data_IF_611328018821
#
_entry.id   IF_611328018821
#
_cell.length_a   1.000
_cell.length_b   1.000
_cell.length_c   1.000
_cell.angle_alpha   90.00
_cell.angle_beta   90.00
_cell.angle_gamma   90.00
#
_symmetry.space_group_name_H-M   'P 1'
#
loop_
_entity.id
_entity.type
_entity.pdbx_description
1 polymer ?
#
# COMPACT_ATOMS: atom_id res chain seq x y z
N UNK A 1 4.28 52.26 18.48
CA UNK A 1 4.24 51.05 19.61
C UNK A 1 3.34 50.35 18.82
N UNK A 2 4.69 49.59 18.37
CA UNK A 2 4.23 48.17 17.80
C UNK A 2 4.28 46.70 18.40
N UNK A 3 2.86 46.49 19.13
CA UNK A 3 2.62 44.96 20.16
C UNK A 3 3.05 44.33 19.61
N UNK A 4 3.94 43.16 19.97
CA UNK A 4 4.25 42.31 19.29
C UNK A 4 3.25 41.09 19.96
N UNK A 5 2.71 40.34 18.70
CA UNK A 5 1.98 39.13 18.96
C UNK A 5 2.66 38.09 18.75
N UNK A 6 3.46 37.71 19.65
CA UNK A 6 4.19 36.53 20.43
C UNK A 6 2.78 35.59 20.64
N UNK A 7 2.53 34.65 19.37
CA UNK A 7 1.24 33.80 19.53
C UNK A 7 2.05 32.48 19.44
N UNK A 8 2.01 31.53 20.90
CA UNK A 8 2.70 29.75 20.60
C UNK A 8 1.58 29.41 19.68
N UNK A 9 1.94 28.66 18.63
CA UNK A 9 1.11 28.52 17.55
C UNK A 9 1.57 27.05 17.70
N UNK A 10 0.51 26.74 19.07
CA UNK A 10 -0.15 24.86 18.75
C UNK A 10 -0.65 24.88 17.93
N UNK A 11 -0.62 24.72 16.55
CA UNK A 11 -1.37 24.37 15.36
C UNK A 11 -2.36 23.04 15.94
N UNK A 12 -3.99 23.47 15.83
CA UNK A 12 -4.59 22.04 15.87
C UNK A 12 -4.91 21.17 14.73
N UNK A 13 -4.53 21.16 13.70
CA UNK A 13 -4.39 20.32 13.27
C UNK A 13 -2.91 19.30 13.48
N UNK A 14 -2.06 19.30 14.24
CA UNK A 14 -1.03 18.05 14.40
C UNK A 14 -1.78 17.51 15.62
N UNK A 15 -3.37 17.92 16.43
CA UNK A 15 -3.24 16.88 17.60
C UNK A 15 -4.83 16.00 16.86
N UNK A 16 -5.38 16.45 15.89
CA UNK A 16 -6.28 15.51 14.95
C UNK A 16 -5.49 14.39 14.16
N UNK A 17 -4.05 14.82 13.55
CA UNK A 17 -3.35 14.08 12.82
C UNK A 17 -3.12 12.61 13.70
N UNK A 18 -2.03 13.35 14.87
CA UNK A 18 -1.66 12.89 16.03
C UNK A 18 -2.60 11.73 16.93
N UNK A 19 -4.32 11.92 16.70
CA UNK A 19 -5.30 11.38 17.15
C UNK A 19 -5.71 10.11 16.16
N UNK A 20 -5.58 10.84 14.92
CA UNK A 20 -6.02 9.51 13.86
C UNK A 20 -4.83 8.38 13.98
N UNK A 21 -3.83 9.06 13.78
CA UNK A 21 -2.35 7.82 14.37
C UNK A 21 -2.74 6.75 15.39
N UNK A 22 -2.98 7.29 16.28
CA UNK A 22 -3.16 6.59 17.90
C UNK A 22 -4.29 5.77 17.37
N UNK A 23 -5.47 6.10 16.62
CA UNK A 23 -6.46 5.04 16.36
C UNK A 23 -6.18 4.48 15.44
N UNK A 24 -5.83 4.27 14.67
CA UNK A 24 -5.12 3.47 13.48
C UNK A 24 -3.53 2.42 13.47
N UNK A 25 -3.18 2.64 14.39
CA UNK A 25 -1.76 2.03 15.55
C UNK A 25 -2.70 1.28 16.38
N UNK A 26 -3.53 1.67 17.36
CA UNK A 26 -4.16 0.44 18.17
C UNK A 26 -5.10 -0.49 17.32
N UNK A 27 -6.10 0.08 16.07
CA UNK A 27 -6.56 -0.44 15.18
C UNK A 27 -5.53 -1.78 15.19
N UNK A 28 -4.44 -1.46 14.41
CA UNK A 28 -3.68 -2.24 13.49
C UNK A 28 -3.07 -3.59 14.51
N UNK A 29 -2.56 -2.88 15.73
CA UNK A 29 -1.82 -3.99 16.83
C UNK A 29 -2.51 -4.81 17.37
N UNK A 30 -4.42 -4.99 17.14
CA UNK A 30 -5.58 -5.70 17.74
C UNK A 30 -5.75 -6.38 16.65
N UNK A 31 -5.43 -5.90 15.30
CA UNK A 31 -5.73 -7.05 13.98
C UNK A 31 -4.23 -7.51 13.91
N UNK A 32 -3.25 -7.17 13.84
CA UNK A 32 -1.70 -8.20 13.86
C UNK A 32 -1.46 -9.25 14.82
N UNK A 33 -2.91 -9.10 16.31
CA UNK A 33 -2.98 -9.90 17.27
C UNK A 33 -3.86 -11.31 16.89
N UNK A 34 -4.81 -10.30 16.44
CA UNK A 34 -6.09 -11.66 15.94
C UNK A 34 -6.66 -11.81 15.01
N UNK A 35 -6.04 -10.81 14.01
CA UNK A 35 -6.12 -11.53 11.95
C UNK A 35 -5.43 -11.20 11.34
N UNK A 36 -4.19 -11.53 11.81
CA UNK A 36 -3.12 -11.30 10.46
C UNK A 36 -2.93 -13.01 10.05
N UNK A 37 -2.99 -14.11 11.53
CA UNK A 37 -2.70 -14.92 11.01
C UNK A 37 -4.16 -15.79 10.10
N UNK A 38 -5.31 -15.43 10.06
CA UNK A 38 -6.19 -15.64 9.22
C UNK A 38 -6.00 -15.75 8.30
N UNK A 39 -5.34 -14.38 7.07
CA UNK A 39 -5.10 -14.07 5.98
C UNK A 39 -4.11 -15.16 4.91
N UNK A 40 -4.85 -15.53 4.01
CA UNK A 40 -3.88 -16.50 3.18
C UNK A 40 -2.50 -15.89 2.67
N UNK A 41 -1.80 -16.90 2.28
CA UNK A 41 -0.65 -16.38 1.66
C UNK A 41 -0.70 -16.17 0.19
N UNK A 42 -0.40 -14.91 -0.65
CA UNK A 42 -0.65 -14.89 -1.96
C UNK A 42 -0.23 -16.22 -2.85
N UNK A 43 -1.00 -16.19 -3.89
CA UNK A 43 -0.49 -18.03 -4.71
C UNK A 43 -1.14 -19.06 -3.78
N UNK A 44 -1.70 -18.97 -2.23
CA UNK A 44 -1.95 -20.40 -1.95
C UNK A 44 -3.32 -21.29 -1.98
N UNK A 45 -4.01 -20.68 -3.22
CA UNK A 45 -5.20 -21.13 -3.44
C UNK A 45 -6.46 -20.63 -3.01
N UNK A 46 -5.95 -19.47 -2.34
CA UNK A 46 -7.23 -18.39 -1.50
C UNK A 46 -6.88 -17.06 -1.71
N UNK A 47 -6.32 -16.53 -2.93
CA UNK A 47 -5.89 -15.44 -2.92
C UNK A 47 -7.47 -14.56 -3.33
N UNK A 48 -8.52 -15.03 -3.31
CA UNK A 48 -9.74 -13.95 -3.60
C UNK A 48 -9.67 -13.80 -2.37
N UNK A 49 -10.12 -14.43 -1.02
CA UNK A 49 -10.03 -14.24 0.23
C UNK A 49 -9.30 -13.67 1.31
N UNK A 50 -7.95 -13.41 0.03
CA UNK A 50 -6.99 -12.65 1.09
C UNK A 50 -7.56 -10.98 0.16
N UNK A 51 -7.68 -10.90 -0.96
CA UNK A 51 -8.06 -9.64 -1.63
C UNK A 51 -9.59 -9.35 -0.67
N UNK A 52 -10.42 -10.33 -0.60
CA UNK A 52 -11.59 -9.45 0.13
C UNK A 52 -11.10 -9.55 1.56
N UNK A 53 -10.31 -9.52 2.77
CA UNK A 53 -10.07 -9.20 3.76
C UNK A 53 -9.03 -8.03 3.69
N UNK A 54 -8.57 -8.06 2.41
CA UNK A 54 -7.33 -6.74 2.50
C UNK A 54 -9.43 -5.34 1.83
N UNK A 55 -10.17 -5.40 1.04
CA UNK A 55 -10.54 -4.84 0.38
C UNK A 55 -11.73 -4.42 1.65
N UNK A 56 -11.78 -5.44 2.62
CA UNK A 56 -12.85 -4.94 3.85
C UNK A 56 -12.07 -3.83 4.95
N UNK A 57 -10.50 -4.34 4.91
CA UNK A 57 -9.89 -3.09 6.00
C UNK A 57 -9.73 -2.03 5.05
N UNK A 58 -9.83 -1.94 3.63
CA UNK A 58 -9.44 -0.55 3.27
C UNK A 58 -11.12 -0.14 3.09
N UNK A 59 -11.97 -0.31 3.01
CA UNK A 59 -13.40 0.17 3.00
C UNK A 59 -13.46 0.77 4.99
N UNK A 60 -12.93 0.09 5.75
CA UNK A 60 -13.14 0.28 6.66
C UNK A 60 -12.19 1.48 7.14
N UNK A 61 -11.18 1.52 7.09
CA UNK A 61 -9.99 2.48 7.28
C UNK A 61 -8.96 2.28 6.51
N UNK A 62 -8.11 3.39 5.37
CA UNK A 62 -7.13 2.97 4.42
C UNK A 62 -6.10 3.15 5.02
N UNK A 63 -5.61 3.97 6.39
CA UNK A 63 -4.28 3.80 6.91
C UNK A 63 -4.48 2.45 8.02
N UNK A 64 -5.19 1.77 8.24
CA UNK A 64 -5.24 0.95 8.83
C UNK A 64 -5.16 -0.37 7.84
N UNK A 65 -5.24 0.03 6.85
CA UNK A 65 -5.30 -1.31 5.74
C UNK A 65 -4.01 -1.19 5.19
N UNK A 66 -3.32 -0.14 5.18
CA UNK A 66 -1.77 -0.13 4.75
C UNK A 66 -1.04 -0.87 5.78
N UNK A 67 -1.05 -0.63 7.20
CA UNK A 67 -0.20 -0.92 7.83
C UNK A 67 -0.35 -2.85 8.02
N UNK A 68 -1.65 -3.08 7.94
CA UNK A 68 -2.30 -4.23 7.91
C UNK A 68 -1.82 -5.12 6.36
N UNK A 69 -1.56 -4.68 5.53
CA UNK A 69 -1.00 -5.00 4.22
C UNK A 69 0.60 -4.93 4.38
N UNK A 70 0.81 -3.74 4.98
CA UNK A 70 2.35 -4.09 5.06
C UNK A 70 2.84 -5.27 5.94
N UNK A 71 2.18 -5.41 7.08
CA UNK A 71 2.38 -6.81 8.06
C UNK A 71 2.23 -8.08 7.16
N UNK A 72 1.17 -8.09 6.26
CA UNK A 72 0.57 -9.33 5.65
C UNK A 72 1.70 -9.44 4.60
N UNK A 73 2.28 -8.51 4.21
CA UNK A 73 3.30 -8.32 2.82
C UNK A 73 4.75 -8.94 3.64
N UNK A 74 4.97 -8.30 4.68
CA UNK A 74 6.21 -8.78 5.30
C UNK A 74 5.90 -10.83 5.89
N UNK A 75 5.11 -10.78 6.23
CA UNK A 75 4.78 -12.50 6.05
C UNK A 75 4.68 -13.28 5.00
N UNK A 76 4.10 -12.69 3.97
CA UNK A 76 4.53 -13.47 2.54
C UNK A 76 6.15 -13.21 1.89
N UNK A 77 6.79 -12.03 2.49
CA UNK A 77 8.09 -11.80 2.08
C UNK A 77 8.95 -13.06 3.10
N UNK A 78 9.15 -12.69 4.19
CA UNK A 78 9.95 -13.88 5.16
C UNK A 78 9.50 -15.38 4.69
N UNK A 79 8.20 -15.56 4.45
CA UNK A 79 7.69 -17.10 4.27
C UNK A 79 8.38 -17.88 2.84
N UNK A 80 8.73 -16.78 1.69
CA UNK A 80 8.86 -16.82 0.63
C UNK A 80 10.63 -17.03 0.50
N UNK A 81 11.34 -15.99 1.49
CA UNK A 81 12.65 -16.21 1.55
C UNK A 81 13.35 -17.19 2.38
N UNK A 82 12.23 -17.72 3.20
CA UNK A 82 12.81 -19.17 3.81
C UNK A 82 13.59 -18.41 5.30
N UNK A 83 12.52 -17.12 5.61
CA UNK A 83 12.74 -16.84 7.40
C UNK A 83 11.86 -17.22 8.30
N UNK A 84 12.06 -16.83 9.34
CA UNK A 84 11.21 -17.11 10.62
C UNK A 84 10.08 -16.19 10.47
N UNK A 85 8.68 -16.42 10.77
CA UNK A 85 7.66 -15.96 10.19
C UNK A 85 7.86 -15.38 11.70
N UNK A 86 6.87 -13.46 11.36
CA UNK A 86 6.72 -12.65 13.16
C UNK A 86 5.69 -13.61 14.04
N UNK A 87 6.90 -13.44 15.08
CA UNK A 87 5.98 -13.83 16.48
C UNK A 87 4.73 -12.93 16.63
N UNK A 88 4.11 -14.00 17.91
CA UNK A 88 3.30 -13.28 18.38
C UNK A 88 3.48 -11.62 18.75
N UNK A 89 2.38 -11.08 18.87
CA UNK A 89 2.97 -9.44 19.22
C UNK A 89 3.64 -9.12 18.37
N UNK A 90 4.40 -9.30 17.86
CA UNK A 90 5.12 -8.47 16.22
C UNK A 90 4.04 -7.62 15.82
N UNK A 91 4.55 -6.66 15.10
CA UNK A 91 4.09 -5.48 14.03
C UNK A 91 4.88 -5.44 12.89
N UNK A 92 5.02 -5.85 11.62
CA UNK A 92 5.79 -5.87 10.89
C UNK A 92 5.63 -4.59 9.49
N UNK A 93 6.32 -3.73 9.22
CA UNK A 93 6.43 -2.58 8.03
C UNK A 93 7.46 -3.43 6.78
N UNK A 94 6.53 -2.92 6.12
CA UNK A 94 7.99 -3.33 4.38
C UNK A 94 8.15 -2.22 4.13
N UNK A 95 9.14 -1.37 3.69
CA UNK A 95 9.97 0.01 3.71
C UNK A 95 10.86 -0.33 2.80
N UNK A 96 10.45 -0.19 1.06
CA UNK A 96 11.21 -0.27 -0.29
C UNK A 96 11.05 0.61 -1.11
N UNK A 97 10.79 1.73 -0.75
CA UNK A 97 10.53 2.65 -1.12
C UNK A 97 11.92 3.21 -1.51
N UNK A 98 12.20 4.18 -2.81
CA UNK A 98 13.37 5.02 -3.22
C UNK A 98 12.66 6.25 -3.39
N UNK A 99 12.22 7.21 -2.28
CA UNK A 99 12.30 8.55 -2.91
C UNK A 99 13.76 9.33 -3.14
N UNK A 100 13.71 10.34 -4.13
CA UNK A 100 14.78 11.58 -4.26
C UNK A 100 15.55 11.76 -2.51
N UNK A 101 16.37 12.25 -2.51
CA UNK A 101 16.97 12.81 -1.37
C UNK A 101 17.02 11.93 0.09
N UNK A 102 16.70 10.37 -0.12
CA UNK A 102 17.07 9.67 1.08
C UNK A 102 17.88 8.43 0.21
N UNK A 103 18.92 7.91 1.42
CA UNK A 103 19.42 6.75 1.08
C UNK A 103 19.84 6.10 2.36
N UNK A 104 19.52 4.55 2.47
CA UNK A 104 19.89 4.13 3.41
C UNK A 104 20.94 3.25 2.58
N UNK A 105 22.27 2.95 3.68
CA UNK A 105 23.14 1.94 3.12
C UNK A 105 23.27 0.76 4.07
N UNK A 106 23.99 -0.63 3.54
CA UNK A 106 24.08 -1.76 4.65
C UNK A 106 25.58 -1.85 4.50
N UNK A 107 26.05 -2.18 5.64
CA UNK A 107 27.53 -3.19 5.37
C UNK A 107 27.23 -4.09 6.51
N UNK A 108 28.34 -5.18 5.87
CA UNK A 108 28.57 -6.53 6.89
C UNK A 108 29.80 -5.93 7.84
N UNK A 109 28.83 -6.55 9.07
CA UNK A 109 29.68 -6.05 10.06
C UNK A 109 31.27 -7.45 10.14
N UNK A 110 31.39 -7.83 9.13
CA UNK A 110 32.55 -9.17 9.36
C UNK A 110 32.28 -10.82 9.85
N UNK A 111 30.83 -10.93 10.11
CA UNK A 111 30.32 -12.35 9.99
C UNK A 111 28.80 -12.27 9.57
N UNK A 112 27.82 -12.93 10.04
CA UNK A 112 26.48 -12.67 9.28
C UNK A 112 25.61 -11.88 9.64
N UNK A 113 26.23 -10.68 10.25
CA UNK A 113 25.06 -9.41 10.60
C UNK A 113 25.78 -7.88 9.72
N UNK A 114 24.53 -7.06 9.67
CA UNK A 114 25.00 -6.05 8.92
C UNK A 114 24.22 -4.99 9.58
N UNK A 115 25.16 -3.64 9.42
CA UNK A 115 24.48 -2.42 9.88
C UNK A 115 24.05 -1.49 9.11
N UNK A 116 23.29 -0.71 8.88
CA UNK A 116 22.54 -0.04 8.26
C UNK A 116 22.68 1.45 8.79
N UNK A 117 22.85 2.30 7.70
CA UNK A 117 23.59 3.49 8.15
C UNK A 117 22.53 4.59 7.11
N UNK A 118 21.96 5.67 7.36
CA UNK A 118 21.63 6.83 6.85
C UNK A 118 19.78 6.48 6.98
N UNK A 119 19.51 7.14 5.61
CA UNK A 119 17.56 7.97 5.79
C UNK A 119 16.81 6.92 4.77
N UNK A 120 15.63 6.27 5.22
CA UNK A 120 14.70 5.96 4.50
C UNK A 120 13.50 6.65 4.56
N UNK A 121 13.10 6.49 3.19
CA UNK A 121 11.64 7.40 2.96
C UNK A 121 10.29 6.38 3.16
N UNK A 122 9.61 7.08 3.60
CA UNK A 122 8.05 6.51 3.59
C UNK A 122 8.15 5.35 4.30
N UNK A 123 8.54 5.31 5.31
CA UNK A 123 8.31 3.98 6.14
C UNK A 123 7.07 3.58 7.37
N UNK A 124 6.38 3.43 6.51
CA UNK A 124 4.98 3.56 7.03
C UNK A 124 4.40 2.84 8.25
N UNK A 125 3.79 2.90 9.08
CA UNK A 125 3.66 2.61 10.87
C UNK A 125 5.17 2.64 11.77
N UNK A 126 6.17 3.78 11.35
CA UNK A 126 7.65 3.68 11.86
C UNK A 126 7.30 4.07 13.72
N UNK A 127 6.35 4.66 13.80
CA UNK A 127 6.00 4.48 15.75
C UNK A 127 5.57 3.39 16.19
N UNK A 128 4.47 1.98 15.26
CA UNK A 128 3.98 1.18 15.90
C UNK A 128 4.12 -0.29 15.37
N UNK A 129 5.19 -0.15 14.08
CA UNK A 129 5.84 -1.56 13.88
C UNK A 129 6.88 -1.81 14.75
N UNK A 130 7.16 -3.24 15.77
CA UNK A 130 7.87 -3.44 16.04
C UNK A 130 9.38 -3.81 15.29
N UNK A 131 9.56 -4.19 14.39
CA UNK A 131 10.11 -4.73 12.94
C UNK A 131 10.09 -4.23 11.48
N UNK A 132 10.76 -4.48 11.00
CA UNK A 132 10.70 -3.77 9.98
C UNK A 132 11.61 -4.90 8.81
N UNK A 133 10.80 -5.24 7.30
CA UNK A 133 11.77 -5.67 6.06
C UNK A 133 12.04 -4.15 5.68
N UNK A 134 13.34 -3.92 5.35
CA UNK A 134 14.04 -2.59 5.11
C UNK A 134 14.87 -2.67 3.88
N UNK A 135 15.02 -2.30 2.44
CA UNK A 135 16.13 -2.37 1.64
C UNK A 135 16.90 -1.31 1.40
N UNK A 136 18.37 -1.91 1.68
CA UNK A 136 19.35 -1.37 1.63
C UNK A 136 20.29 -1.09 0.42
N UNK A 137 20.92 -0.15 0.13
CA UNK A 137 22.42 -0.14 -0.80
C UNK A 137 23.34 -1.16 -0.16
N UNK A 138 24.10 -1.92 -0.78
CA UNK A 138 25.22 -2.62 -0.19
C UNK A 138 26.51 -2.57 -1.58
N UNK A 139 27.48 -2.87 -1.31
CA UNK A 139 28.78 -2.98 -2.19
C UNK A 139 28.66 -4.09 -3.26
N UNK A 140 27.56 -4.84 -3.16
CA UNK A 140 27.28 -6.27 -3.77
C UNK A 140 25.83 -6.23 -4.41
N UNK A 141 25.58 -4.52 -4.33
CA UNK A 141 23.97 -4.63 -4.55
C UNK A 141 23.08 -4.50 -3.94
N UNK A 142 21.43 -4.29 -4.22
CA UNK A 142 20.24 -4.19 -3.65
C UNK A 142 20.19 -5.48 -2.54
N UNK A 143 19.60 -5.33 -1.48
CA UNK A 143 19.28 -6.40 -0.37
C UNK A 143 18.17 -5.80 0.68
N UNK A 144 17.84 -6.81 0.78
CA UNK A 144 16.37 -7.11 1.85
C UNK A 144 16.93 -7.17 3.18
N UNK A 145 16.50 -6.33 4.20
CA UNK A 145 17.04 -6.76 5.76
C UNK A 145 15.72 -6.64 6.74
N UNK A 146 15.75 -7.54 7.79
CA UNK A 146 14.98 -7.29 9.05
C UNK A 146 15.35 -6.90 9.77
N UNK A 147 14.93 -5.66 10.35
CA UNK A 147 15.49 -4.84 11.60
C UNK A 147 14.57 -4.91 13.30
N UNK A 148 14.83 -4.11 14.16
CA UNK A 148 14.20 -4.22 15.23
C UNK A 148 14.02 -2.83 15.36
N UNK A 149 13.15 -2.40 15.70
CA UNK A 149 12.71 -0.91 16.04
C UNK A 149 12.52 0.09 16.94
N UNK A 150 13.56 -0.65 18.32
CA UNK A 150 13.61 -0.74 19.94
C UNK A 150 14.88 0.08 19.59
N UNK A 151 15.63 0.07 18.44
CA UNK A 151 17.16 0.24 18.93
C UNK A 151 17.77 1.61 18.86
N UNK A 152 18.41 2.20 19.96
CA UNK A 152 18.43 3.67 19.81
C UNK A 152 19.22 4.50 18.52
N UNK A 153 19.71 3.76 17.47
CA UNK A 153 20.19 4.62 16.21
C UNK A 153 18.55 4.41 15.61
N UNK A 154 17.54 3.60 15.56
CA UNK A 154 16.38 4.03 14.84
C UNK A 154 15.71 5.29 15.67
N UNK A 155 15.35 5.87 14.34
CA UNK A 155 14.80 7.17 14.83
C UNK A 155 14.13 7.73 13.58
N UNK A 156 12.48 7.71 13.61
CA UNK A 156 11.46 8.67 12.66
C UNK A 156 11.59 10.01 12.60
N UNK A 157 11.40 10.93 12.00
CA UNK A 157 12.20 12.50 11.52
C UNK A 157 10.50 13.39 11.72
N UNK A 158 10.43 13.76 12.80
CA UNK A 158 9.63 14.43 12.68
C UNK A 158 9.02 15.52 12.03
N UNK A 159 8.13 15.80 11.62
CA UNK A 159 7.59 16.56 10.47
C UNK A 159 8.08 16.28 8.75
N UNK A 160 8.37 14.79 8.66
CA UNK A 160 8.61 14.66 7.69
C UNK A 160 7.39 13.80 6.85
N UNK A 161 6.31 13.21 7.73
CA UNK A 161 4.87 13.16 7.28
C UNK A 161 4.38 14.78 7.65
N UNK A 162 3.30 15.06 6.99
CA UNK A 162 2.48 16.18 6.99
C UNK A 162 1.09 15.93 6.17
N UNK A 163 1.20 14.58 5.80
CA UNK A 163 -0.21 13.94 5.29
C UNK A 163 -1.63 14.55 5.66
N UNK A 164 -2.42 15.25 4.95
CA UNK A 164 -3.64 15.14 5.55
C UNK A 164 -4.59 14.00 5.81
N UNK A 165 -4.11 13.32 4.37
CA UNK A 165 -4.65 11.97 4.01
C UNK A 165 -3.62 11.04 4.00
N UNK A 166 -3.82 9.93 4.61
CA UNK A 166 -3.15 8.81 5.24
C UNK A 166 -2.40 9.15 6.49
N UNK A 167 -2.62 10.44 6.78
CA UNK A 167 -2.43 10.52 8.10
C UNK A 167 -1.85 9.60 9.42
N UNK A 168 -2.92 8.60 9.07
CA UNK A 168 -3.00 7.22 10.08
C UNK A 168 -1.83 6.11 10.00
N UNK A 169 -1.36 6.50 8.60
CA UNK A 169 -0.52 5.59 8.27
C UNK A 169 0.71 5.57 9.06
N UNK A 170 1.26 6.89 9.69
CA UNK A 170 2.19 7.01 10.42
C UNK A 170 3.87 6.67 9.01
N UNK A 171 3.59 7.56 8.28
CA UNK A 171 4.62 7.07 7.22
C UNK A 171 5.93 7.92 7.11
N UNK A 172 6.10 8.80 7.93
CA UNK A 172 7.85 9.33 8.16
C UNK A 172 8.85 8.68 7.84
N UNK A 173 9.93 9.51 7.35
CA UNK A 173 10.98 9.04 6.61
C UNK A 173 11.84 8.74 8.42
N UNK A 174 12.79 7.12 8.02
CA UNK A 174 13.18 6.87 9.52
C UNK A 174 14.96 6.82 8.94
N UNK A 175 15.46 8.23 10.08
CA UNK A 175 17.08 7.60 10.46
C UNK A 175 17.38 6.41 11.06
N UNK A 176 18.47 5.95 10.46
CA UNK A 176 19.46 4.56 10.77
C UNK A 176 20.41 5.55 11.20
N UNK A 177 21.35 4.90 12.13
CA UNK A 177 22.62 5.40 12.75
C UNK A 177 22.97 3.56 13.40
N UNK A 178 23.66 3.23 12.58
CA UNK A 178 24.56 1.83 12.90
C UNK A 178 23.75 1.21 13.73
N UNK A 179 22.56 0.92 12.38
CA UNK A 179 21.50 -0.25 13.29
C UNK A 179 21.59 -1.38 13.22
N UNK A 180 21.92 -2.27 14.07
CA UNK A 180 21.87 -4.09 13.26
C UNK A 180 20.66 -4.21 12.97
N UNK A 181 21.02 -5.46 11.35
CA UNK A 181 20.02 -5.98 10.95
C UNK A 181 20.35 -7.36 10.39
N UNK A 182 19.58 -8.01 9.97
CA UNK A 182 19.86 -9.52 9.22
C UNK A 182 19.68 -9.40 7.63
N UNK A 183 20.22 -9.84 7.11
CA UNK A 183 20.35 -10.00 5.49
C UNK A 183 18.94 -10.73 5.60
N UNK A 184 17.37 -11.01 5.06
CA UNK A 184 17.13 -11.78 4.02
C UNK A 184 16.95 -11.96 2.27
N UNK A 185 17.27 -12.98 2.40
CA UNK A 185 17.47 -13.25 1.05
C UNK A 185 18.81 -13.11 1.00
N UNK A 186 18.92 -12.80 -1.06
CA UNK A 186 20.43 -12.62 -1.41
C UNK A 186 20.49 -11.15 -1.82
N UNK A 187 21.01 -10.94 -2.86
CA UNK A 187 21.00 -9.84 -3.72
C UNK A 187 20.18 -9.99 -4.58
N UNK A 188 19.23 -8.82 -4.58
CA UNK A 188 17.88 -8.98 -5.52
C UNK A 188 16.83 -9.56 -5.20
N UNK A 189 17.17 -10.55 -4.00
CA UNK A 189 16.10 -11.68 -4.11
C UNK A 189 14.59 -11.15 -3.60
N UNK A 190 14.11 -10.11 -2.90
CA UNK A 190 13.16 -9.36 -2.68
C UNK A 190 12.69 -8.70 -3.84
N UNK A 191 13.15 -8.98 -5.00
CA UNK A 191 12.76 -8.02 -6.50
C UNK A 191 12.10 -9.03 -7.38
N UNK A 192 12.70 -10.48 -7.08
CA UNK A 192 12.76 -11.71 -7.85
C UNK A 192 11.92 -12.82 -7.41
N UNK A 193 10.94 -12.55 -6.68
CA UNK A 193 9.87 -13.10 -5.93
C UNK A 193 8.80 -13.27 -6.95
N UNK A 194 8.09 -14.13 -7.00
CA UNK A 194 6.32 -14.28 -7.30
C UNK A 194 5.56 -13.40 -6.63
N UNK A 195 5.92 -13.19 -5.61
CA UNK A 195 5.15 -12.45 -4.51
C UNK A 195 5.43 -10.97 -4.71
N UNK A 196 6.13 -10.36 -5.45
CA UNK A 196 6.40 -9.35 -5.62
C UNK A 196 5.23 -8.77 -6.69
N UNK A 197 5.02 -9.46 -7.94
CA UNK A 197 3.85 -9.21 -8.39
C UNK A 197 2.86 -9.23 -7.85
N UNK A 198 2.61 -10.22 -6.95
CA UNK A 198 1.09 -10.47 -6.84
C UNK A 198 0.60 -9.78 -4.98
N UNK A 199 1.83 -9.28 -4.70
CA UNK A 199 1.18 -8.76 -3.66
C UNK A 199 0.99 -7.32 -3.93
N UNK A 200 1.51 -6.55 -5.23
CA UNK A 200 1.48 -5.42 -5.61
C UNK A 200 -0.23 -5.21 -6.06
N UNK A 201 -1.00 -6.60 -6.24
CA UNK A 201 -2.61 -6.55 -6.80
C UNK A 201 -3.01 -6.48 -4.94
N UNK A 202 -2.62 -7.09 -4.35
CA UNK A 202 -3.06 -6.97 -2.60
C UNK A 202 -3.21 -5.42 -1.89
N UNK A 203 -2.42 -4.79 -3.01
CA UNK A 203 -2.38 -3.17 -2.36
C UNK A 203 -3.80 -2.68 -2.92
N UNK A 204 -3.87 -3.23 -4.32
CA UNK A 204 -4.62 -2.61 -5.23
C UNK A 204 -6.14 -3.00 -4.63
N UNK A 205 -6.26 -4.19 -3.51
CA UNK A 205 -7.38 -4.51 -3.33
C UNK A 205 -7.81 -3.25 -2.09
N UNK A 206 -6.29 -2.68 -1.73
CA UNK A 206 -6.93 -1.97 -0.92
C UNK A 206 -7.60 -0.66 -1.13
N UNK A 207 -6.82 -0.55 -1.99
CA UNK A 207 -7.78 0.88 -2.97
C UNK A 207 -9.43 0.46 -3.69
N UNK A 208 -9.33 -0.50 -3.82
CA UNK A 208 -11.05 -0.44 -3.96
C UNK A 208 -11.58 -0.56 -2.49
N UNK A 209 -11.35 -1.40 -1.93
CA UNK A 209 -12.11 -1.26 -0.32
C UNK A 209 -12.63 0.27 0.12
N UNK A 210 -10.97 1.32 -0.10
CA UNK A 210 -11.28 2.64 -0.03
C UNK A 210 -12.07 3.21 -0.74
N UNK A 211 -12.39 3.11 -1.82
CA UNK A 211 -13.49 3.32 -2.70
C UNK A 211 -14.78 2.81 -2.81
N UNK A 212 -15.11 1.98 -2.32
CA UNK A 212 -16.64 1.37 -1.70
C UNK A 212 -16.59 1.96 -0.36
N UNK A 213 -15.62 2.40 0.30
CA UNK A 213 -15.63 3.05 1.62
C UNK A 213 -16.04 4.59 0.89
N UNK A 214 -15.75 4.79 0.08
CA UNK A 214 -16.17 6.65 -0.44
C UNK A 214 -17.33 6.79 -0.59
N UNK A 215 -17.71 5.54 -2.16
CA UNK A 215 -19.32 5.61 -2.10
C UNK A 215 -20.03 5.16 -1.51
N UNK A 216 -19.74 4.64 -0.22
CA UNK A 216 -21.19 4.62 0.72
C UNK A 216 -21.66 5.60 1.58
N UNK A 217 -21.02 6.93 0.92
CA UNK A 217 -22.23 8.06 1.24
C UNK A 217 -22.69 8.27 0.25
N UNK A 218 -22.79 8.14 -1.19
CA UNK A 218 -23.61 8.22 -2.29
C UNK A 218 -24.53 7.58 -2.19
N UNK A 219 -24.45 5.82 -1.94
CA UNK A 219 -25.48 4.79 -1.53
C UNK A 219 -26.37 5.45 -0.31
N UNK A 220 -25.85 5.94 0.66
CA UNK A 220 -26.27 6.24 1.88
C UNK A 220 -27.68 7.31 1.21
N UNK A 221 -26.89 8.44 0.94
CA UNK A 221 -27.55 9.74 0.20
C UNK A 221 -29.00 8.86 -0.75
N UNK A 222 -28.89 8.03 -1.54
CA UNK A 222 -29.43 7.03 -2.16
C UNK A 222 -31.17 6.83 -1.61
N UNK A 223 -30.73 6.31 -0.22
CA UNK A 223 -32.04 5.40 0.75
C UNK A 223 -32.58 6.71 1.42
N UNK A 224 -32.14 8.01 1.52
CA UNK A 224 -32.77 9.05 2.03
C UNK A 224 -33.50 9.93 1.20
N UNK A 225 -33.15 10.16 -0.16
CA UNK A 225 -33.53 10.91 -1.01
C UNK A 225 -34.96 10.98 -1.77
N UNK A 226 -35.90 11.12 -1.94
CA UNK A 226 -36.85 10.90 -2.98
C UNK A 226 -36.04 10.49 -4.35
N UNK A 227 -36.46 9.59 -5.08
CA UNK A 227 -36.52 9.11 -6.28
C UNK A 227 -36.00 10.35 -7.16
N UNK A 228 -34.48 10.50 -7.85
CA UNK A 228 -34.14 11.26 -8.88
C UNK A 228 -33.33 10.27 -9.75
N UNK A 229 -33.30 10.69 -11.42
CA UNK A 229 -33.17 10.53 -12.21
C UNK A 229 -31.89 10.49 -12.49
N UNK A 230 -31.53 11.70 -11.91
CA UNK A 230 -29.91 12.40 -11.74
C UNK A 230 -29.26 11.28 -10.76
N UNK A 231 -29.52 11.27 -9.73
CA UNK A 231 -28.20 10.25 -8.86
C UNK A 231 -28.90 8.83 -9.14
N UNK A 232 -29.61 7.82 -9.50
CA UNK A 232 -29.77 7.19 -10.41
C UNK A 232 -28.79 7.13 -11.69
N UNK A 233 -28.50 7.83 -11.96
CA UNK A 233 -27.39 7.66 -13.17
C UNK A 233 -25.87 7.72 -12.67
N UNK A 234 -25.78 8.66 -11.47
CA UNK A 234 -24.60 8.60 -10.66
C UNK A 234 -24.35 6.97 -9.95
N UNK A 235 -25.29 6.35 -9.79
CA UNK A 235 -25.69 5.21 -9.01
C UNK A 235 -25.15 3.95 -9.65
N UNK A 236 -25.76 4.47 -11.35
CA UNK A 236 -25.43 3.51 -12.59
C UNK A 236 -23.95 3.59 -12.60
N UNK A 237 -23.19 4.79 -12.45
CA UNK A 237 -21.73 5.10 -12.85
C UNK A 237 -21.10 4.37 -12.36
N UNK A 238 -21.27 4.38 -11.05
CA UNK A 238 -20.30 4.09 -9.67
C UNK A 238 -20.65 2.32 -9.56
N UNK A 239 -21.20 1.84 -9.84
CA UNK A 239 -21.55 0.34 -10.12
C UNK A 239 -21.00 0.16 -11.08
N UNK A 240 -21.16 0.46 -12.51
CA UNK A 240 -20.03 -0.18 -13.47
C UNK A 240 -18.82 -0.13 -12.87
N UNK A 241 -17.95 1.36 -12.48
CA UNK A 241 -16.91 1.06 -11.68
C UNK A 241 -16.45 0.14 -11.05
N UNK A 242 -16.85 0.27 -9.43
CA UNK A 242 -16.51 -0.87 -8.91
C UNK A 242 -16.68 -2.32 -9.01
N UNK A 243 -17.72 -2.75 -10.02
CA UNK A 243 -17.67 -3.95 -10.78
C UNK A 243 -16.62 -4.34 -11.76
N UNK A 244 -16.22 -3.59 -12.52
CA UNK A 244 -14.73 -3.52 -13.83
C UNK A 244 -13.75 -4.01 -13.01
N UNK A 245 -13.28 -3.08 -11.53
CA UNK A 245 -12.47 -3.16 -10.77
C UNK A 245 -11.97 -4.33 -10.01
N UNK A 246 -13.69 -5.16 -9.81
CA UNK A 246 -13.80 -6.10 -8.92
C UNK A 246 -13.89 -7.38 -9.59
N UNK A 247 -14.20 -7.10 -11.04
CA UNK A 247 -14.00 -8.32 -11.86
C UNK A 247 -12.38 -8.45 -12.60
N UNK A 248 -11.36 -7.41 -12.16
CA UNK A 248 -10.17 -7.41 -12.54
C UNK A 248 -9.62 -8.11 -11.60
N UNK A 249 -10.01 -8.10 -10.31
CA UNK A 249 -9.23 -8.44 -8.93
C UNK A 249 -9.73 -10.00 -8.77
N UNK A 250 -10.43 -10.15 -9.30
CA UNK A 250 -11.02 -12.20 -9.52
C UNK A 250 -10.47 -12.89 -10.40
N UNK A 251 -9.82 -11.84 -11.53
CA UNK A 251 -9.71 -13.16 -12.79
C UNK A 251 -7.99 -13.17 -11.96
N UNK A 252 -7.15 -11.86 -11.42
CA UNK A 252 -5.76 -11.92 -11.27
C UNK A 252 -6.38 -12.95 -9.97
N UNK A 253 -6.89 -12.61 -9.41
CA UNK A 253 -6.79 -13.88 -7.88
C UNK A 253 -6.75 -15.60 -8.51
N UNK A 254 -7.63 -15.73 -9.60
CA UNK A 254 -7.67 -16.74 -10.34
C UNK A 254 -6.23 -17.09 -10.73
N UNK A 255 -5.85 -16.21 -11.55
CA UNK A 255 -4.66 -16.46 -12.28
C UNK A 255 -3.34 -16.70 -11.17
N UNK A 256 -3.32 -15.93 -10.46
CA UNK A 256 -2.42 -15.68 -9.48
C UNK A 256 -2.53 -17.72 -8.72
N UNK A 257 -3.45 -17.73 -8.11
CA UNK A 257 -3.32 -19.36 -7.74
C UNK A 257 -3.41 -19.89 -8.50
N UNK A 258 -3.47 -20.08 -9.78
CA UNK A 258 -3.07 -20.62 -10.96
C UNK A 258 -1.80 -21.22 -11.40
N UNK A 259 -0.67 -19.72 -11.28
CA UNK A 259 0.39 -19.65 -11.50
C UNK A 259 0.98 -19.06 -10.48
N UNK A 260 1.49 -20.07 -8.71
CA UNK A 260 1.52 -19.31 -8.25
C UNK A 260 3.27 -18.98 -7.91
N UNK A 261 3.77 -19.32 -8.68
CA UNK A 261 5.51 -19.69 -9.22
C UNK A 261 5.80 -18.66 -10.18
N UNK A 262 5.22 -18.12 -10.74
CA UNK A 262 5.16 -17.41 -11.91
C UNK A 262 5.66 -15.53 -11.07
N UNK A 263 7.05 -15.53 -11.87
CA UNK A 263 7.45 -14.10 -11.44
C UNK A 263 7.99 -13.36 -12.99
N UNK A 264 7.76 -14.08 -14.19
CA UNK A 264 8.13 -13.38 -15.04
C UNK A 264 7.22 -12.28 -15.90
N UNK A 265 7.32 -12.38 -17.05
CA UNK A 265 6.58 -10.74 -17.84
C UNK A 265 5.04 -11.02 -17.42
N UNK A 266 4.46 -11.84 -17.52
CA UNK A 266 2.84 -12.22 -17.28
C UNK A 266 2.64 -11.80 -15.95
N UNK A 267 3.34 -12.48 -14.90
CA UNK A 267 2.72 -11.70 -13.78
C UNK A 267 3.08 -10.53 -13.14
N UNK A 268 4.27 -9.64 -13.98
CA UNK A 268 4.17 -8.49 -14.24
C UNK A 268 3.22 -7.25 -14.62
N UNK A 269 2.82 -8.31 -16.08
CA UNK A 269 1.73 -7.54 -16.85
C UNK A 269 0.09 -7.40 -15.74
N UNK A 270 0.21 -8.54 -15.68
CA UNK A 270 -1.43 -8.80 -14.83
C UNK A 270 -1.19 -7.33 -13.45
N UNK A 271 -0.11 -7.63 -13.03
CA UNK A 271 0.28 -7.08 -11.42
C UNK A 271 -0.47 -5.40 -12.35
N UNK A 272 0.40 -4.71 -13.21
CA UNK A 272 0.43 -3.53 -13.78
C UNK A 272 -0.97 -3.05 -14.54
N UNK A 273 -1.45 -4.45 -14.91
CA UNK A 273 -2.53 -3.98 -16.29
C UNK A 273 -3.91 -3.31 -14.40
N UNK A 274 -4.09 -4.77 -13.40
CA UNK A 274 -4.36 -4.26 -12.43
C UNK A 274 -4.93 -3.29 -11.66
N UNK A 275 -3.48 -3.09 -11.12
CA UNK A 275 -3.15 -1.96 -10.70
C UNK A 275 -3.48 -0.48 -11.02
N UNK A 276 -3.45 -0.18 -12.47
CA UNK A 276 -3.76 1.24 -13.43
C UNK A 276 -5.06 1.01 -13.16
N UNK A 277 -6.16 -0.33 -13.92
CA UNK A 277 -7.30 -0.24 -13.61
C UNK A 277 -8.02 0.60 -12.30
N UNK A 278 -7.55 -0.47 -11.53
CA UNK A 278 -7.89 -0.03 -9.91
C UNK A 278 -7.90 1.46 -9.47
N UNK A 279 -6.76 1.76 -9.91
CA UNK A 279 -6.35 3.15 -9.23
C UNK A 279 -7.36 4.27 -10.04
N UNK A 280 -7.23 3.72 -11.30
CA UNK A 280 -8.55 4.73 -12.53
C UNK A 280 -9.75 4.73 -12.34
N UNK A 281 -9.96 3.54 -11.63
CA UNK A 281 -11.55 3.73 -11.26
C UNK A 281 -11.79 4.40 -9.35
N UNK A 282 -10.59 4.66 -8.86
CA UNK A 282 -10.93 5.12 -7.48
C UNK A 282 -10.69 6.20 -7.64
N UNK A 283 -9.71 6.84 -8.34
CA UNK A 283 -10.02 8.57 -9.14
C UNK A 283 -11.11 9.12 -9.39
N UNK A 284 -12.26 8.00 -10.10
CA UNK A 284 -13.44 8.24 -10.83
C UNK A 284 -14.11 8.29 -9.85
N UNK A 285 -14.03 7.44 -8.87
CA UNK A 285 -15.27 7.51 -7.71
C UNK A 285 -15.54 8.77 -7.09
N UNK A 286 -13.89 9.11 -6.62
CA UNK A 286 -13.70 10.42 -5.96
C UNK A 286 -14.52 11.57 -6.84
N UNK A 287 -14.21 11.41 -8.11
CA UNK A 287 -14.90 12.45 -8.69
C UNK A 287 -16.05 12.45 -8.70
N UNK A 288 -17.14 10.86 -8.88
CA UNK A 288 -18.51 11.12 -9.66
C UNK A 288 -19.04 10.95 -7.54
N UNK A 289 -18.51 10.75 -7.10
CA UNK A 289 -19.12 11.25 -5.34
C UNK A 289 -19.30 12.61 -5.60
N UNK A 290 -18.51 13.24 -5.61
CA UNK A 290 -17.98 14.76 -5.49
C UNK A 290 -19.35 15.23 -6.11
N UNK A 291 -19.36 15.11 -7.76
CA UNK A 291 -20.67 15.51 -8.42
C UNK A 291 -22.06 15.17 -8.15
N UNK A 292 -22.00 14.36 -7.63
CA UNK A 292 -23.50 13.62 -7.13
C UNK A 292 -23.90 14.09 -5.72
N UNK A 293 -22.70 14.78 -4.71
CA UNK A 293 -23.57 15.17 -3.46
C UNK A 293 -22.69 16.25 -3.38
N UNK A 294 -22.19 16.99 -3.97
CA UNK A 294 -21.41 18.24 -3.99
C UNK A 294 -20.57 18.61 -2.19
N UNK A 295 -20.45 19.73 -2.37
CA UNK A 295 -19.52 20.17 -0.67
C UNK A 295 -20.07 19.27 0.13
N UNK A 296 -21.58 18.65 0.62
CA UNK A 296 -21.71 19.07 1.82
C UNK A 296 -21.37 17.71 2.55
N UNK A 297 -21.05 16.85 2.33
CA UNK A 297 -20.56 15.59 2.59
C UNK A 297 -18.76 15.65 2.98
N UNK A 298 -18.15 16.45 2.10
CA UNK A 298 -17.01 16.96 2.24
C UNK A 298 -17.02 18.20 3.58
N UNK A 299 -17.70 18.88 4.23
CA UNK A 299 -17.69 19.70 5.10
C UNK A 299 -18.45 19.74 6.44
N UNK A 300 -19.03 18.61 6.22
CA UNK A 300 -20.33 17.86 7.36
C UNK A 300 -19.68 16.51 7.98
N UNK A 301 -19.25 15.66 7.21
CA UNK A 301 -19.40 14.12 7.44
C UNK A 301 -17.62 14.31 7.56
N UNK A 302 -16.81 14.37 8.65
CA UNK A 302 -15.40 14.13 9.23
C UNK A 302 -14.75 13.21 8.67
N UNK A 303 -15.77 11.77 8.62
CA UNK A 303 -15.29 10.46 8.28
C UNK A 303 -15.10 10.25 6.46
N UNK A 304 -16.05 10.69 5.81
CA UNK A 304 -16.18 10.97 4.64
C UNK A 304 -14.93 11.54 3.78
N UNK A 305 -15.22 13.14 4.64
CA UNK A 305 -13.94 14.06 4.53
C UNK A 305 -12.54 13.23 4.32
N UNK A 306 -12.39 12.77 5.79
CA UNK A 306 -11.06 11.58 5.53
C UNK A 306 -10.72 10.52 4.39
N UNK A 307 -11.54 9.59 4.51
CA UNK A 307 -11.84 8.75 3.13
C UNK A 307 -11.48 9.28 1.95
N UNK A 308 -12.08 10.14 1.57
CA UNK A 308 -11.45 11.12 0.62
C UNK A 308 -9.71 11.29 0.29
N UNK A 309 -9.87 11.94 1.86
CA UNK A 309 -8.51 12.42 1.60
C UNK A 309 -7.33 11.28 1.66
N UNK A 310 -7.42 10.16 2.59
CA UNK A 310 -7.18 8.98 2.36
C UNK A 310 -7.01 8.83 1.00
N UNK A 311 -7.73 8.18 0.39
CA UNK A 311 -7.88 7.40 -0.48
C UNK A 311 -6.98 8.14 -1.96
N UNK A 312 -7.29 9.55 -1.92
CA UNK A 312 -6.82 10.26 -2.68
C UNK A 312 -5.38 10.23 -2.76
N UNK A 313 -4.32 10.26 -1.09
CA UNK A 313 -2.78 10.13 -0.98
C UNK A 313 -2.74 8.56 -1.46
N UNK A 314 -3.45 7.78 -1.18
CA UNK A 314 -2.92 5.83 -1.21
C UNK A 314 -2.76 5.80 -2.54
N UNK A 315 -3.86 6.04 -3.64
CA UNK A 315 -3.62 5.43 -5.26
C UNK A 315 -2.41 6.09 -5.34
N UNK A 316 -1.89 7.28 -5.13
CA UNK A 316 -0.20 7.67 -5.93
C UNK A 316 0.58 6.85 -5.79
N UNK A 317 0.29 5.64 -4.79
CA UNK A 317 1.59 4.29 -5.10
C UNK A 317 1.36 3.81 -6.54
N UNK A 318 0.25 3.82 -7.01
CA UNK A 318 0.46 3.90 -8.47
C UNK A 318 0.96 5.53 -8.77
N UNK A 319 2.03 5.35 -9.54
CA UNK A 319 2.85 6.57 -10.14
C UNK A 319 2.24 7.42 -11.65
N UNK A 320 1.09 7.18 -11.67
CA UNK A 320 0.29 7.35 -13.12
C UNK A 320 0.88 7.54 -14.42
N UNK A 321 1.39 8.27 -15.11
CA UNK A 321 2.33 8.36 -16.63
C UNK A 321 3.13 7.53 -16.29
N UNK A 322 3.61 7.41 -15.07
CA UNK A 322 5.41 6.65 -15.31
C UNK A 322 5.08 4.77 -15.40
N UNK A 323 3.55 4.01 -14.49
CA UNK A 323 3.69 3.30 -14.04
C UNK A 323 2.70 2.46 -15.56
N UNK A 324 1.33 3.98 -16.11
CA UNK A 324 1.56 3.22 -17.35
C UNK A 324 2.49 3.28 -19.02
N UNK A 325 3.55 4.02 -18.30
CA UNK A 325 4.32 4.00 -19.70
C UNK A 325 5.17 2.48 -19.54
N UNK A 326 5.80 2.33 -17.95
CA UNK A 326 6.17 0.88 -17.95
C UNK A 326 5.05 -0.41 -18.70
N UNK A 327 3.65 -0.02 -18.22
CA UNK A 327 2.77 -1.25 -18.70
C UNK A 327 2.82 -1.13 -19.97
N UNK A 328 2.87 0.07 -21.09
CA UNK A 328 3.27 0.22 -22.35
C UNK A 328 4.23 -0.47 -22.79
N UNK A 329 5.82 -0.98 -22.17
CA UNK A 329 7.12 -1.31 -22.54
C UNK A 329 6.51 -2.57 -22.93
N UNK A 330 6.21 -3.48 -21.68
CA UNK A 330 5.51 -4.61 -21.20
C UNK A 330 4.88 -5.29 -22.17
N UNK A 331 3.50 -4.59 -22.09
CA UNK A 331 2.79 -5.29 -23.36
C UNK A 331 3.88 -4.66 -24.90
N UNK A 332 4.36 -4.10 -25.52
CA UNK A 332 5.10 -3.93 -26.48
C UNK A 332 5.96 -5.36 -26.50
N UNK A 333 6.78 -5.38 -25.47
CA UNK A 333 7.31 -6.65 -25.19
C UNK A 333 6.68 -8.40 -25.83
N UNK A 334 5.18 -8.41 -24.58
CA UNK A 334 4.81 -9.31 -25.03
C UNK A 334 4.02 -9.45 -26.55
N UNK A 335 3.68 -8.57 -27.08
CA UNK A 335 3.25 -8.48 -28.65
C UNK A 335 4.50 -9.24 -29.58
N UNK A 336 5.73 -8.38 -29.38
CA UNK A 336 7.28 -9.29 -30.15
C UNK A 336 7.19 -10.54 -29.86
N UNK A 337 6.97 -10.97 -28.67
CA UNK A 337 7.14 -12.23 -28.01
C UNK A 337 5.74 -13.47 -28.78
N UNK A 338 4.86 -12.71 -29.24
CA UNK A 338 4.11 -13.62 -29.39
C UNK A 338 4.09 -13.91 -31.07
N UNK A 339 4.62 -12.74 -31.73
CA UNK A 339 4.88 -12.55 -33.29
C UNK A 339 6.33 -13.22 -33.67
N UNK A 340 7.09 -13.16 -33.20
CA UNK A 340 8.13 -14.59 -32.82
C UNK A 340 7.96 -15.77 -33.17
N UNK A 341 7.47 -16.09 -31.90
CA UNK A 341 6.80 -17.79 -31.73
C UNK A 341 6.01 -17.96 -32.75
N UNK A 342 5.14 -16.87 -32.99
CA UNK A 342 4.59 -17.46 -34.87
C UNK A 342 5.38 -17.60 -35.73
N UNK A 343 5.62 -17.43 -35.73
CA UNK A 343 6.80 -17.20 -37.08
C UNK A 343 8.01 -18.64 -36.90
N UNK A 344 8.25 -18.84 -36.04
CA UNK A 344 8.59 -20.08 -35.81
C UNK A 344 7.89 -21.42 -35.57
N UNK A 345 6.41 -21.29 -35.33
CA UNK A 345 5.40 -22.37 -35.84
C UNK A 345 4.92 -22.51 -37.20
N UNK A 346 4.92 -21.22 -37.87
CA UNK A 346 4.93 -21.44 -39.60
C UNK A 346 5.67 -21.44 -40.40
N UNK A 347 7.11 -21.94 -39.75
CA UNK A 347 8.15 -22.18 -40.73
C UNK A 347 8.70 -23.83 -40.81
#
# INVERSE_FOLDING_TARGET
>A
MATSLTSQNTSPNLDSADMAGRVAAKRFSRWAEDGAGRLPLPGSGRTQERFTALQSLGRADLSLARLAEGHADATAILHELGAPAPAAGERWGVWAARPPGTTLRARSDGGDGWVLDGLKGYCSGAHTCTHALVTADTDDGYRLFSVATDHPGYAPVAGTWRAVGMAGSDTPDVRFTAVPARAIGGVDAYLRRPGFAHGGVGVAACWLGGARGVADALFAAARHRAPDPLLAAHLGAMDVLLHSAQWALDAAAAAIDAEPLEDGPSAQLRAARVRALVADVCARVLDEVGRALGAGPLCHDAEHAQRVADLTVYIRQHHAERDLAALGRLVTEETADMAAAKEETDG
#
